data_IF_162678407960
#
_entry.id   IF_162678407960
#
_cell.length_a   1.000
_cell.length_b   1.000
_cell.length_c   1.000
_cell.angle_alpha   90.00
_cell.angle_beta   90.00
_cell.angle_gamma   90.00
#
_symmetry.space_group_name_H-M   'P 1'
#
loop_
_entity.id
_entity.type
_entity.pdbx_description
1 polymer ?
#
# COMPACT_ATOMS: atom_id res chain seq x y z
N UNK A 1 -1.96 -19.04 16.13
CA UNK A 1 -3.15 -17.37 16.22
C UNK A 1 -3.32 -17.28 14.63
N UNK A 2 -4.11 -17.59 14.16
CA UNK A 2 -4.35 -16.95 12.79
C UNK A 2 -3.59 -15.59 12.84
N UNK A 3 -2.83 -15.19 11.72
CA UNK A 3 -2.65 -13.70 11.86
C UNK A 3 -3.86 -13.11 10.87
N UNK A 4 -4.90 -12.69 10.95
CA UNK A 4 -5.75 -12.37 10.03
C UNK A 4 -5.43 -10.93 9.72
N UNK A 5 -5.68 -11.20 8.24
CA UNK A 5 -6.06 -9.14 8.17
C UNK A 5 -6.38 -8.49 8.75
N UNK A 6 -6.31 -7.42 9.04
CA UNK A 6 -6.09 -6.01 10.05
C UNK A 6 -6.53 -5.05 8.94
N UNK A 7 -7.95 -4.40 8.82
CA UNK A 7 -8.23 -4.03 8.47
C UNK A 7 -9.24 -1.85 8.97
N UNK A 8 -8.76 -1.09 9.34
CA UNK A 8 -9.32 -0.20 10.15
C UNK A 8 -10.33 -0.01 9.55
N UNK A 9 -11.38 0.68 10.21
CA UNK A 9 -13.12 0.59 9.64
C UNK A 9 -13.09 1.96 8.70
N UNK A 10 -12.11 3.15 8.91
CA UNK A 10 -11.92 4.15 8.57
C UNK A 10 -11.31 3.99 6.96
N UNK A 11 -10.78 2.68 6.62
CA UNK A 11 -9.71 2.50 5.56
C UNK A 11 -10.70 2.05 4.38
N UNK A 12 -10.24 2.47 3.12
CA UNK A 12 -10.86 1.95 2.03
C UNK A 12 -10.43 0.96 1.46
N UNK A 13 -10.93 -0.40 1.21
CA UNK A 13 -10.80 -1.36 -0.02
C UNK A 13 -11.49 -1.51 -1.09
N UNK A 14 -10.77 -1.11 -2.51
CA UNK A 14 -11.33 -1.42 -3.47
C UNK A 14 -11.54 -2.83 -4.01
N UNK A 15 -12.51 -3.35 -4.78
CA UNK A 15 -12.93 -4.39 -4.85
C UNK A 15 -11.34 -5.01 -6.09
N UNK A 16 -11.37 -6.86 -6.13
CA UNK A 16 -10.44 -7.53 -6.22
C UNK A 16 -8.92 -7.05 -5.90
N UNK A 17 -8.64 -6.42 -4.29
CA UNK A 17 -7.49 -6.54 -3.59
C UNK A 17 -7.15 -8.01 -2.73
N UNK A 18 -5.99 -8.24 -2.91
CA UNK A 18 -5.47 -9.06 -2.58
C UNK A 18 -4.65 -8.94 -1.43
N UNK A 19 -4.98 -9.34 -0.28
CA UNK A 19 -3.81 -9.00 0.81
C UNK A 19 -3.33 -10.23 1.57
N UNK A 20 -2.25 -10.66 1.87
CA UNK A 20 -1.45 -11.56 2.45
C UNK A 20 -1.88 -11.46 4.24
N UNK A 21 -1.92 -12.69 4.15
CA UNK A 21 -1.57 -12.86 6.20
C UNK A 21 -1.26 -12.00 6.99
N UNK A 22 -1.15 -11.80 8.15
CA UNK A 22 -0.39 -10.76 8.80
C UNK A 22 -0.28 -9.59 8.90
N UNK A 23 -1.11 -8.53 7.42
CA UNK A 23 -0.87 -7.34 7.13
C UNK A 23 -1.86 -6.37 8.06
N UNK A 24 -1.49 -5.71 8.05
CA UNK A 24 -2.20 -4.51 8.40
C UNK A 24 -2.60 -3.18 7.95
N UNK A 25 -3.61 -2.95 7.73
CA UNK A 25 -3.84 -1.54 7.28
C UNK A 25 -4.58 -0.52 8.26
N UNK A 26 -3.78 0.56 8.40
CA UNK A 26 -4.09 1.47 9.38
C UNK A 26 -5.15 3.00 8.55
N UNK A 27 -5.26 3.61 9.57
CA UNK A 27 -6.74 4.41 9.27
C UNK A 27 -6.37 5.04 8.08
N UNK A 28 -7.56 5.93 7.88
CA UNK A 28 -7.58 6.79 6.13
C UNK A 28 -7.16 6.24 5.08
N UNK A 29 -6.59 5.10 5.20
CA UNK A 29 -6.23 4.49 3.78
C UNK A 29 -6.57 4.21 2.53
N UNK A 30 -6.36 4.17 1.59
CA UNK A 30 -6.86 3.78 0.16
C UNK A 30 -6.58 2.92 -0.09
N UNK A 31 -6.94 1.20 -0.62
CA UNK A 31 -6.22 0.54 -1.28
C UNK A 31 -7.00 -0.02 -2.61
N UNK A 32 -6.45 0.20 -3.65
CA UNK A 32 -7.13 0.65 -4.82
C UNK A 32 -7.49 -0.47 -5.98
N UNK A 33 -8.26 -1.00 -6.86
CA UNK A 33 -8.63 -2.32 -7.31
C UNK A 33 -7.47 -3.03 -8.05
N UNK A 34 -7.30 -4.10 -7.50
CA UNK A 34 -6.49 -4.95 -8.16
C UNK A 34 -4.91 -4.59 -8.24
N UNK A 35 -4.82 -4.71 -6.83
CA UNK A 35 -3.46 -4.31 -5.96
C UNK A 35 -3.32 -5.10 -5.42
N UNK A 36 -1.94 -5.96 -4.73
CA UNK A 36 -1.67 -7.41 -4.38
C UNK A 36 -0.92 -7.26 -3.09
N UNK A 37 -1.14 -6.60 -1.69
CA UNK A 37 -0.57 -6.88 -0.93
C UNK A 37 0.63 -8.13 -0.22
N UNK A 38 1.69 -8.39 0.04
CA UNK A 38 2.07 -9.78 0.69
C UNK A 38 1.44 -9.59 1.86
N UNK A 39 2.27 -10.94 2.60
CA UNK A 39 2.32 -11.04 4.27
C UNK A 39 3.05 -9.99 5.55
N UNK A 40 2.39 -10.03 6.70
CA UNK A 40 3.31 -9.45 7.57
C UNK A 40 3.79 -7.61 7.31
N UNK A 41 2.49 -6.45 6.31
CA UNK A 41 2.98 -5.67 6.03
C UNK A 41 2.40 -4.29 7.05
N UNK A 42 2.79 -3.51 6.91
CA UNK A 42 1.74 -2.61 7.86
C UNK A 42 2.25 -1.32 6.55
N UNK A 43 0.71 -1.23 6.66
CA UNK A 43 0.43 0.13 6.05
C UNK A 43 -0.10 1.30 7.17
N UNK A 44 0.47 2.57 6.93
CA UNK A 44 0.87 3.62 7.63
C UNK A 44 -0.99 4.04 7.62
N UNK A 45 -1.15 5.70 8.58
CA UNK A 45 -2.50 6.19 8.19
C UNK A 45 -1.92 7.03 7.14
N UNK A 46 -3.12 7.46 6.29
CA UNK A 46 -3.51 7.88 5.03
C UNK A 46 -2.44 7.62 3.69
N UNK A 47 -2.49 6.05 3.89
CA UNK A 47 -2.01 5.63 2.54
C UNK A 47 -2.47 5.56 1.71
N UNK A 48 -2.06 5.79 0.29
CA UNK A 48 -2.66 5.64 -1.22
C UNK A 48 -1.75 4.78 -1.94
N UNK A 49 -2.51 3.96 -1.49
CA UNK A 49 -2.28 2.09 -2.68
C UNK A 49 -2.69 2.48 -4.40
N UNK A 50 -2.30 2.90 -5.19
CA UNK A 50 -3.13 2.97 -6.71
C UNK A 50 -3.36 1.63 -7.02
N UNK A 51 -4.24 1.34 -8.45
CA UNK A 51 -4.30 0.54 -8.88
C UNK A 51 -3.43 -0.60 -9.54
N UNK A 52 -3.61 -1.82 -9.13
CA UNK A 52 -2.67 -2.27 -9.72
C UNK A 52 -1.38 -2.55 -9.06
N UNK A 53 -1.23 -2.16 -8.22
CA UNK A 53 0.62 -1.84 -7.30
C UNK A 53 0.77 -3.33 -6.72
N UNK A 54 2.01 -3.60 -6.72
CA UNK A 54 2.49 -4.51 -6.16
C UNK A 54 3.35 -4.65 -4.82
N UNK A 55 2.57 -4.82 -3.85
CA UNK A 55 3.78 -4.80 -2.41
C UNK A 55 4.05 -6.21 -2.11
N UNK A 56 5.71 -6.75 -1.82
CA UNK A 56 6.22 -7.76 -1.31
C UNK A 56 5.96 -8.37 0.51
N UNK A 57 6.26 -8.84 0.90
CA UNK A 57 6.49 -9.38 2.30
C UNK A 57 7.30 -8.20 3.20
N UNK A 58 6.27 -8.39 4.21
CA UNK A 58 7.64 -7.79 5.72
C UNK A 58 7.70 -6.32 5.13
N UNK A 59 6.95 -5.54 3.92
CA UNK A 59 6.96 -4.46 4.36
C UNK A 59 6.25 -3.20 4.80
N UNK A 60 7.22 -2.01 5.23
CA UNK A 60 6.50 -0.96 5.96
C UNK A 60 6.17 0.10 5.53
N UNK A 61 5.51 0.55 5.49
CA UNK A 61 4.82 2.22 4.61
C UNK A 61 4.75 2.65 5.62
N UNK A 62 4.99 3.72 5.83
CA UNK A 62 4.69 4.71 7.15
C UNK A 62 3.47 5.77 6.62
N UNK A 63 3.42 6.77 7.40
CA UNK A 63 1.88 7.55 7.52
C UNK A 63 2.19 8.92 5.69
N UNK A 64 0.97 9.05 5.09
CA UNK A 64 1.06 9.97 4.55
C UNK A 64 2.23 9.58 3.18
N UNK A 65 2.34 8.17 2.59
CA UNK A 65 3.20 7.52 1.46
C UNK A 65 1.60 7.47 0.42
N UNK A 66 2.12 7.75 -0.68
CA UNK A 66 1.46 7.67 -1.78
C UNK A 66 2.35 7.08 -3.21
N UNK A 67 1.97 5.55 -3.21
CA UNK A 67 2.13 4.79 -4.12
C UNK A 67 1.51 4.75 -5.68
N UNK A 68 1.48 4.82 -6.71
CA UNK A 68 1.06 5.14 -7.56
C UNK A 68 0.70 4.13 -8.52
N UNK A 69 0.26 3.63 -9.66
CA UNK A 69 0.09 2.96 -10.50
C UNK A 69 1.72 2.48 -11.61
N UNK A 70 1.84 1.30 -11.55
CA UNK A 70 2.72 0.59 -12.00
C UNK A 70 4.37 0.12 -11.27
N UNK A 71 4.02 0.71 -9.48
CA UNK A 71 4.97 0.47 -8.81
C UNK A 71 4.87 -0.68 -8.00
N UNK A 72 6.26 -1.58 -7.95
CA UNK A 72 6.38 -2.42 -7.34
C UNK A 72 7.17 -2.78 -6.28
N UNK A 73 6.89 -2.81 -5.22
CA UNK A 73 7.70 -2.54 -3.92
C UNK A 73 8.34 -4.18 -3.25
N UNK A 74 9.54 -4.41 -3.64
CA UNK A 74 9.89 -5.58 -3.08
C UNK A 74 9.73 -6.21 -1.61
N UNK A 75 10.21 -6.90 -1.25
CA UNK A 75 10.20 -7.61 0.33
C UNK A 75 10.77 -7.02 0.64
N UNK A 76 10.98 -7.11 2.19
CA UNK A 76 11.52 -6.04 3.32
C UNK A 76 11.90 -5.04 3.21
N UNK A 77 10.97 -4.85 2.13
CA UNK A 77 11.17 -2.79 2.06
C UNK A 77 10.56 -1.89 3.51
N UNK A 78 11.50 -0.89 3.20
CA UNK A 78 10.83 0.36 4.75
C UNK A 78 10.68 1.36 3.68
N UNK A 79 9.46 1.86 3.85
CA UNK A 79 9.58 2.96 2.95
C UNK A 79 8.89 4.51 4.21
N UNK A 80 9.59 5.62 4.29
CA UNK A 80 9.43 6.66 5.52
C UNK A 80 8.45 7.43 4.66
N UNK A 81 8.00 8.04 6.71
CA UNK A 81 6.67 8.65 5.85
C UNK A 81 6.78 10.12 4.98
N UNK A 82 5.38 10.44 4.84
CA UNK A 82 5.47 11.17 3.16
C UNK A 82 6.39 11.31 1.80
N UNK A 83 6.65 9.70 1.95
CA UNK A 83 7.19 9.67 0.27
C UNK A 83 5.97 9.32 -0.32
N UNK A 84 6.23 9.90 -1.42
CA UNK A 84 5.31 9.68 -3.18
C UNK A 84 6.34 9.46 -4.03
N UNK A 85 5.61 7.83 -4.56
CA UNK A 85 6.25 7.20 -5.42
C UNK A 85 5.76 7.46 -7.03
N UNK A 86 6.18 8.76 -7.79
CA UNK A 86 5.30 8.77 -8.72
C UNK A 86 5.88 7.87 -10.24
N UNK A 87 4.66 7.84 -10.78
CA UNK A 87 5.00 6.89 -11.91
C UNK A 87 4.91 7.87 -13.33
N UNK A 88 5.38 8.83 -13.72
CA UNK A 88 5.09 9.81 -15.07
C UNK A 88 6.09 9.81 -15.81
N UNK A 89 5.78 8.97 -16.93
CA UNK A 89 6.96 9.32 -17.98
C UNK A 89 6.88 9.90 -18.89
N UNK A 90 5.97 11.49 -18.31
CA UNK A 90 6.20 12.88 -18.84
C UNK A 90 6.06 13.66 -18.22
N UNK A 91 7.46 14.28 -17.99
CA UNK A 91 7.33 15.35 -17.02
C UNK A 91 7.04 17.26 -18.02
N UNK A 92 5.28 17.80 -17.32
CA UNK A 92 5.06 18.79 -18.09
C UNK A 92 5.51 19.90 -17.36
N UNK A 93 6.74 21.01 -17.71
CA UNK A 93 6.93 22.28 -16.80
C UNK A 93 5.47 23.05 -17.45
N UNK A 94 5.10 23.37 -16.38
CA UNK A 94 4.44 24.67 -16.12
C UNK A 94 5.10 25.76 -16.11
#
# INVERSE_FOLDING_TARGET
MSNQVFLHESSYMDKNVEIGEGTKIWHFSHIQKDSKIGQNCIIGQNVNIGPGVVIGNNVKIQNNVSVYTGVTIEDDVFIGPSVVFTNVLKMMFL
#
